data_IF_451155050929
#
_entry.id   IF_451155050929
#
_cell.length_a   1.000
_cell.length_b   1.000
_cell.length_c   1.000
_cell.angle_alpha   90.00
_cell.angle_beta   90.00
_cell.angle_gamma   90.00
#
_symmetry.space_group_name_H-M   'P 1'
#
loop_
_entity.id
_entity.type
_entity.pdbx_description
1 polymer ?
#
# COMPACT_ATOMS: atom_id res chain seq x y z
N UNK A 1 11.18 -28.03 -4.98
CA UNK A 1 9.99 -27.24 -4.19
C UNK A 1 10.39 -25.66 -4.31
N UNK A 2 9.81 -25.05 -4.75
CA UNK A 2 9.95 -23.54 -4.76
C UNK A 2 9.93 -23.34 -3.35
N UNK A 3 10.87 -22.39 -2.26
CA UNK A 3 11.01 -21.86 -1.80
C UNK A 3 9.67 -21.27 -1.35
N UNK A 4 9.01 -21.30 -0.36
CA UNK A 4 7.72 -20.30 -0.19
C UNK A 4 8.17 -19.05 0.67
N UNK A 5 9.08 -18.46 -0.17
CA UNK A 5 9.48 -16.88 0.32
C UNK A 5 8.18 -16.53 0.87
N UNK A 6 8.21 -16.55 2.30
CA UNK A 6 6.91 -15.27 2.84
C UNK A 6 7.67 -14.23 2.24
N UNK A 7 6.64 -13.40 1.61
CA UNK A 7 7.08 -12.14 1.56
C UNK A 7 7.26 -11.61 2.80
N UNK A 8 8.37 -11.33 3.26
CA UNK A 8 8.94 -10.13 4.86
C UNK A 8 8.66 -9.16 4.51
N UNK A 9 7.04 -8.74 4.39
CA UNK A 9 6.50 -7.02 4.55
C UNK A 9 7.52 -6.57 4.62
N UNK A 10 8.74 -6.07 4.24
CA UNK A 10 9.52 -5.13 4.85
C UNK A 10 8.75 -3.89 4.23
N UNK A 11 8.57 -3.02 4.64
CA UNK A 11 7.87 -1.73 4.13
C UNK A 11 9.27 -1.10 3.10
N UNK A 12 9.09 -0.46 2.37
CA UNK A 12 10.43 -0.06 1.61
C UNK A 12 10.42 1.52 1.39
N UNK A 13 11.38 2.16 0.98
CA UNK A 13 11.42 3.59 0.33
C UNK A 13 10.85 3.60 -1.37
N UNK A 14 10.45 4.60 -1.70
CA UNK A 14 9.90 4.58 -2.90
C UNK A 14 10.56 4.21 -4.06
N UNK A 15 11.64 4.17 -3.93
CA UNK A 15 13.24 4.32 -4.73
C UNK A 15 13.12 2.74 -5.10
N UNK A 16 12.92 1.58 -4.04
CA UNK A 16 12.93 0.29 -4.00
C UNK A 16 11.81 -0.18 -4.43
N UNK A 17 10.85 0.45 -4.92
CA UNK A 17 9.49 0.48 -4.84
C UNK A 17 8.99 -0.53 -6.42
N UNK A 18 8.75 -1.75 -6.68
CA UNK A 18 8.42 -2.37 -7.98
C UNK A 18 7.17 -1.76 -8.37
N UNK A 19 7.17 -2.64 -9.77
CA UNK A 19 5.47 -1.62 -10.25
C UNK A 19 4.47 -2.63 -10.05
N UNK A 20 4.33 -3.82 -9.53
CA UNK A 20 3.74 -4.55 -8.78
C UNK A 20 3.56 -4.80 -7.25
N UNK A 21 3.80 -3.54 -6.54
CA UNK A 21 4.13 -3.47 -5.71
C UNK A 21 3.45 -1.85 -5.07
N UNK A 22 2.45 -2.39 -3.90
CA UNK A 22 1.59 -1.74 -2.99
C UNK A 22 2.49 -0.36 -2.71
N UNK A 23 1.47 0.57 -3.25
CA UNK A 23 2.40 2.19 -2.85
C UNK A 23 1.55 3.05 -1.67
N UNK A 24 0.70 1.89 -1.13
CA UNK A 24 0.29 2.75 0.79
C UNK A 24 1.82 3.14 1.35
N UNK A 25 1.52 4.43 2.02
CA UNK A 25 2.50 5.00 2.30
C UNK A 25 2.48 4.32 4.09
N UNK A 26 3.16 3.60 5.05
CA UNK A 26 3.17 3.26 5.94
C UNK A 26 3.64 3.83 7.65
N UNK A 27 4.30 4.29 6.92
CA UNK A 27 5.11 5.23 7.65
C UNK A 27 6.51 5.77 7.75
N UNK A 28 6.27 6.96 8.09
CA UNK A 28 7.41 8.35 8.01
C UNK A 28 8.83 8.03 8.59
N UNK A 29 9.70 7.99 7.79
CA UNK A 29 10.88 7.77 8.05
C UNK A 29 12.07 8.72 7.16
N UNK A 30 12.43 10.34 8.08
CA UNK A 30 13.12 11.40 6.96
C UNK A 30 14.53 11.06 6.65
N UNK A 31 15.01 9.91 6.90
CA UNK A 31 16.20 9.24 6.43
C UNK A 31 16.11 8.60 5.07
N UNK A 32 15.21 8.47 4.78
CA UNK A 32 14.79 8.09 2.84
C UNK A 32 14.30 8.66 2.26
N UNK A 33 15.00 9.41 0.97
CA UNK A 33 13.89 10.24 -0.33
C UNK A 33 12.73 10.20 -0.10
N UNK A 34 12.02 10.97 0.21
CA UNK A 34 10.69 11.00 -0.03
C UNK A 34 10.12 11.23 1.62
N UNK A 35 10.30 10.43 2.78
CA UNK A 35 10.49 11.12 3.85
C UNK A 35 9.14 9.59 4.08
N UNK A 36 9.27 8.64 3.56
CA UNK A 36 8.00 7.70 3.78
C UNK A 36 8.63 6.36 3.11
N UNK A 37 8.08 5.26 3.87
CA UNK A 37 8.24 3.83 3.40
C UNK A 37 6.78 3.57 2.94
N UNK A 38 6.53 2.38 2.29
CA UNK A 38 5.65 2.31 1.93
C UNK A 38 5.40 0.61 1.68
N UNK A 39 4.01 0.03 2.27
CA UNK A 39 3.48 -1.48 2.48
C UNK A 39 4.29 -2.49 1.32
N UNK A 40 4.70 -2.31 -0.02
CA UNK A 40 5.73 -2.99 -0.75
C UNK A 40 4.90 -4.65 -1.12
N UNK A 41 3.75 -4.83 -0.40
CA UNK A 41 2.97 -5.94 -0.99
C UNK A 41 2.46 -6.08 -2.13
N UNK A 42 2.45 -7.11 -2.47
CA UNK A 42 1.81 -7.68 -3.87
C UNK A 42 0.62 -7.11 -4.40
N UNK A 43 0.51 -6.21 -5.56
CA UNK A 43 -0.56 -5.70 -6.39
C UNK A 43 -0.72 -6.65 -7.54
N UNK A 44 -2.17 -6.74 -8.02
CA UNK A 44 -2.55 -6.67 -9.07
C UNK A 44 -1.99 -5.80 -10.17
N UNK A 45 -2.16 -6.06 -11.72
CA UNK A 45 -1.32 -5.32 -12.92
C UNK A 45 -2.25 -4.22 -12.73
N UNK A 46 -3.19 -4.21 -12.96
CA UNK A 46 -4.42 -3.08 -12.55
C UNK A 46 -4.24 -1.88 -10.85
N UNK A 47 -3.36 -2.44 -10.12
CA UNK A 47 -4.11 -1.86 -8.97
C UNK A 47 -2.65 -0.97 -8.73
N UNK A 48 -3.03 0.00 -8.03
CA UNK A 48 -1.65 0.41 -7.14
C UNK A 48 -1.39 0.50 -5.99
N UNK A 49 -2.42 -0.58 -4.69
CA UNK A 49 -2.36 -0.96 -3.82
C UNK A 49 -2.92 -2.41 -3.84
N UNK A 50 -2.43 -2.97 -2.61
CA UNK A 50 -2.82 -4.26 -2.58
C UNK A 50 -4.17 -4.31 -1.84
N UNK A 51 -4.70 -5.41 -2.00
CA UNK A 51 -6.23 -5.69 -1.61
C UNK A 51 -6.90 -4.77 -0.42
N UNK A 52 -5.89 -5.43 0.97
CA UNK A 52 -5.84 -4.50 1.93
C UNK A 52 -6.07 -2.76 1.88
N UNK A 53 -4.94 -2.01 1.63
CA UNK A 53 -5.09 -0.95 1.28
C UNK A 53 -5.31 -0.28 0.41
N UNK A 54 -6.38 -1.15 -0.86
CA UNK A 54 -7.34 -0.70 -1.87
C UNK A 54 -8.53 -0.43 -1.17
N UNK A 55 -8.66 -1.30 0.03
CA UNK A 55 -10.36 -1.72 0.18
C UNK A 55 -10.17 0.06 1.52
N UNK A 56 -9.04 -0.07 2.11
CA UNK A 56 -8.67 1.39 3.16
C UNK A 56 -9.44 2.96 2.51
N UNK A 57 -8.62 2.95 1.00
CA UNK A 57 -8.76 4.15 0.40
C UNK A 57 -10.17 4.35 -0.22
N UNK A 58 -10.53 2.81 -0.72
CA UNK A 58 -12.72 2.90 -1.27
C UNK A 58 -13.30 2.94 -0.60
N UNK A 59 -13.03 2.47 0.96
CA UNK A 59 -13.64 2.83 2.17
C UNK A 59 -14.31 4.21 2.18
N UNK A 60 -16.11 3.95 1.90
CA UNK A 60 -16.83 5.14 1.67
C UNK A 60 -17.49 5.37 3.08
N UNK A 61 -17.58 6.17 3.69
CA UNK A 61 -17.92 6.05 4.82
C UNK A 61 -19.81 6.42 4.56
N UNK A 62 -20.27 5.68 5.29
CA UNK A 62 -22.10 5.53 4.51
C UNK A 62 -22.62 5.94 5.82
N UNK A 63 -21.98 6.98 6.89
CA UNK A 63 -22.70 8.13 7.28
C UNK A 63 -22.24 9.48 6.72
N UNK A 64 -21.41 9.70 5.79
CA UNK A 64 -21.16 10.75 5.24
C UNK A 64 -22.12 10.72 3.71
N UNK A 65 -22.31 9.78 3.76
CA UNK A 65 -23.84 9.58 2.47
C UNK A 65 -25.12 10.19 2.74
N UNK A 66 -25.28 10.19 4.15
CA UNK A 66 -26.58 10.75 4.23
C UNK A 66 -26.84 11.50 4.68
N UNK A 67 -25.44 12.96 4.64
CA UNK A 67 -26.07 14.21 5.26
C UNK A 67 -26.32 15.40 4.41
N UNK A 68 -27.00 15.20 2.95
CA UNK A 68 -27.07 15.65 1.89
C UNK A 68 -28.52 15.34 1.74
N UNK A 69 -29.81 15.32 2.25
CA UNK A 69 -30.93 15.83 2.66
C UNK A 69 -30.95 16.77 3.43
#
# INVERSE_FOLDING_TARGET
MPENIRPTSRDVPLIQLGLYQCRFPVSEDPAVPGGYRFCAGPTSTDRVYCDHHHSIVTAVDPRRARSGL
#
